data_IF_965530611364
#
_entry.id   IF_965530611364
#
_cell.length_a   1.000
_cell.length_b   1.000
_cell.length_c   1.000
_cell.angle_alpha   90.00
_cell.angle_beta   90.00
_cell.angle_gamma   90.00
#
_symmetry.space_group_name_H-M   'P 1'
#
loop_
_entity.id
_entity.type
_entity.pdbx_description
1 polymer ?
#
# COMPACT_ATOMS: atom_id res chain seq x y z
N UNK A 1 13.30 -51.41 -12.89
CA UNK A 1 13.16 -50.78 -12.27
C UNK A 1 13.54 -49.16 -13.31
N UNK A 2 12.60 -48.93 -14.43
CA UNK A 2 12.88 -48.06 -15.49
C UNK A 2 11.50 -47.28 -15.76
N UNK A 3 10.57 -47.91 -15.44
CA UNK A 3 8.96 -47.02 -14.92
C UNK A 3 8.55 -46.03 -14.44
N UNK A 4 9.17 -46.22 -13.40
CA UNK A 4 8.60 -44.85 -12.44
C UNK A 4 9.60 -43.60 -12.22
N UNK A 5 10.77 -43.75 -12.74
CA UNK A 5 11.33 -42.68 -12.88
C UNK A 5 10.93 -41.50 -14.30
N UNK A 6 10.27 -42.37 -15.28
CA UNK A 6 10.10 -41.56 -16.46
C UNK A 6 8.48 -40.37 -15.64
N UNK A 7 7.79 -41.36 -14.88
CA UNK A 7 6.54 -40.70 -14.67
C UNK A 7 6.99 -39.42 -12.91
N UNK A 8 8.50 -39.58 -12.69
CA UNK A 8 8.67 -38.79 -11.63
C UNK A 8 9.14 -37.64 -12.39
N UNK A 9 9.70 -38.04 -13.28
CA UNK A 9 10.35 -36.81 -14.28
C UNK A 9 9.21 -36.31 -15.39
N UNK A 10 8.39 -36.66 -15.91
CA UNK A 10 6.97 -36.16 -16.57
C UNK A 10 6.46 -34.89 -15.36
N UNK A 11 6.09 -35.81 -13.92
CA UNK A 11 5.93 -34.52 -12.84
C UNK A 11 6.53 -33.35 -13.08
N UNK A 12 8.22 -33.62 -12.70
CA UNK A 12 9.00 -32.66 -12.90
C UNK A 12 8.65 -31.68 -13.55
N UNK A 13 8.69 -32.00 -14.36
CA UNK A 13 8.64 -31.29 -16.20
C UNK A 13 7.64 -30.06 -16.32
N UNK A 14 6.58 -30.85 -15.97
CA UNK A 14 5.12 -30.64 -16.12
C UNK A 14 5.17 -28.96 -14.90
N UNK A 15 5.79 -29.82 -13.50
CA UNK A 15 5.73 -28.84 -12.17
C UNK A 15 6.84 -27.25 -12.77
N UNK A 16 7.80 -27.69 -13.38
CA UNK A 16 8.62 -26.63 -13.76
C UNK A 16 7.59 -25.87 -14.88
N UNK A 17 7.22 -26.05 -15.94
CA UNK A 17 6.25 -25.57 -17.12
C UNK A 17 5.44 -24.61 -15.82
N UNK A 18 4.65 -25.25 -15.31
CA UNK A 18 3.79 -24.30 -14.79
C UNK A 18 4.10 -23.27 -14.11
N UNK A 19 5.58 -23.63 -13.36
CA UNK A 19 6.29 -22.45 -12.27
C UNK A 19 6.70 -21.41 -13.37
N UNK A 20 6.83 -21.72 -14.45
CA UNK A 20 7.48 -20.91 -15.36
C UNK A 20 6.68 -19.99 -15.93
N UNK A 21 5.27 -20.69 -16.32
CA UNK A 21 4.53 -20.13 -17.01
C UNK A 21 3.86 -19.37 -15.93
N UNK A 22 3.37 -19.68 -14.63
CA UNK A 22 2.85 -18.25 -13.27
C UNK A 22 3.70 -17.31 -13.22
N UNK A 23 5.55 -17.56 -13.41
CA UNK A 23 6.41 -16.16 -13.34
C UNK A 23 5.96 -15.70 -14.23
N UNK A 24 5.94 -15.58 -15.48
CA UNK A 24 6.24 -15.22 -16.90
C UNK A 24 3.91 -14.38 -16.59
N UNK A 25 3.26 -15.37 -16.31
CA UNK A 25 1.83 -14.58 -16.61
C UNK A 25 1.13 -13.86 -15.30
N UNK A 26 1.76 -13.98 -14.12
CA UNK A 26 1.69 -13.53 -12.67
C UNK A 26 2.31 -12.75 -12.37
N UNK A 27 3.79 -11.63 -13.16
CA UNK A 27 4.13 -11.09 -12.13
C UNK A 27 3.36 -9.65 -11.74
N UNK A 28 2.59 -9.23 -12.61
CA UNK A 28 1.60 -8.46 -12.34
C UNK A 28 0.85 -8.67 -11.02
N UNK A 29 0.19 -9.77 -11.42
CA UNK A 29 -0.78 -10.62 -9.98
C UNK A 29 -0.38 -10.70 -8.77
N UNK A 30 1.41 -10.84 -8.65
CA UNK A 30 1.83 -11.17 -7.52
C UNK A 30 1.84 -9.57 -7.34
N UNK A 31 1.98 -8.43 -7.72
CA UNK A 31 2.40 -7.26 -7.57
C UNK A 31 0.78 -6.74 -6.73
N UNK A 32 0.02 -6.99 -7.55
CA UNK A 32 -1.56 -6.77 -6.62
C UNK A 32 -1.61 -7.20 -5.16
N UNK A 33 -1.45 -8.85 -5.00
CA UNK A 33 -2.11 -9.35 -3.97
C UNK A 33 -0.43 -9.05 -3.16
N UNK A 34 0.48 -8.97 -3.43
CA UNK A 34 1.74 -8.09 -1.89
C UNK A 34 1.55 -6.43 -2.49
N UNK A 35 0.63 -5.92 -2.72
CA UNK A 35 0.59 -4.66 -2.78
C UNK A 35 -0.13 -4.12 -1.41
N UNK A 36 -0.96 -4.86 -1.49
CA UNK A 36 -1.40 -4.67 0.19
C UNK A 36 -0.99 -4.88 1.69
N UNK A 37 0.16 -6.05 1.62
CA UNK A 37 1.33 -6.51 2.67
C UNK A 37 1.99 -5.23 2.67
N UNK A 38 2.76 -4.77 1.84
CA UNK A 38 3.78 -3.63 1.58
C UNK A 38 3.92 -3.12 2.61
N UNK A 39 3.05 -2.72 3.41
CA UNK A 39 3.00 -1.87 4.16
C UNK A 39 3.79 -2.31 6.01
N UNK A 40 3.09 -4.02 5.66
CA UNK A 40 3.54 -4.85 6.35
C UNK A 40 4.93 -5.42 6.94
N UNK A 41 5.32 -5.46 5.78
CA UNK A 41 6.55 -6.47 5.25
C UNK A 41 7.97 -5.15 5.65
N UNK A 42 7.49 -3.74 5.66
CA UNK A 42 8.48 -2.44 5.46
C UNK A 42 8.54 -1.73 6.80
N UNK A 43 7.37 -2.43 7.90
CA UNK A 43 7.47 -1.79 9.45
C UNK A 43 9.13 -2.03 10.04
N UNK A 44 9.64 -3.14 9.51
CA UNK A 44 11.03 -3.05 10.55
C UNK A 44 12.09 -2.26 9.84
N UNK A 45 12.40 -1.35 8.33
CA UNK A 45 13.23 -0.79 7.73
C UNK A 45 13.06 -0.01 7.11
N UNK A 46 13.11 1.56 7.56
CA UNK A 46 13.46 2.87 7.04
C UNK A 46 11.74 3.60 6.70
N UNK A 47 11.98 4.63 7.43
CA UNK A 47 11.23 6.27 8.09
C UNK A 47 10.90 6.66 6.74
N UNK A 48 9.88 6.05 5.43
CA UNK A 48 9.40 6.91 4.59
C UNK A 48 8.09 7.33 4.88
N UNK A 49 7.91 7.25 5.79
CA UNK A 49 6.86 8.30 6.43
C UNK A 49 6.15 8.94 5.27
N UNK A 50 5.40 8.53 4.24
CA UNK A 50 4.39 10.18 3.47
C UNK A 50 3.65 9.02 2.16
N UNK A 51 3.78 8.26 2.08
CA UNK A 51 2.79 7.54 1.30
C UNK A 51 1.38 7.35 1.93
N UNK A 52 0.58 6.71 2.80
CA UNK A 52 -0.56 6.14 3.23
C UNK A 52 -1.32 7.40 4.16
N UNK A 53 -1.95 8.18 2.74
CA UNK A 53 -3.31 8.59 3.58
C UNK A 53 -3.55 8.72 5.08
N UNK A 54 -2.86 9.93 5.12
CA UNK A 54 -2.87 10.64 6.38
C UNK A 54 -4.01 11.52 6.20
N UNK A 55 -5.14 10.99 6.62
CA UNK A 55 -6.38 11.89 6.66
C UNK A 55 -6.33 13.77 7.37
N UNK A 56 -6.06 14.86 6.51
CA UNK A 56 -5.68 16.14 6.71
C UNK A 56 -6.13 16.54 8.21
N UNK A 57 -5.53 16.83 9.03
CA UNK A 57 -5.66 16.86 10.54
C UNK A 57 -7.16 18.05 10.82
N UNK A 58 -7.61 18.01 11.37
CA UNK A 58 -8.95 19.03 11.71
C UNK A 58 -8.12 20.54 11.85
N UNK A 59 -8.79 21.17 11.38
CA UNK A 59 -7.97 23.07 11.76
C UNK A 59 -9.19 23.57 12.45
N UNK A 60 -9.21 24.17 13.52
CA UNK A 60 -10.36 25.23 13.98
C UNK A 60 -9.97 26.15 14.18
N UNK A 61 -10.98 27.35 14.22
CA UNK A 61 -10.95 29.02 14.75
C UNK A 61 -10.89 28.51 16.37
N UNK A 62 -9.88 29.40 17.03
CA UNK A 62 -10.54 29.42 18.70
C UNK A 62 -11.15 30.33 18.74
N UNK A 63 -11.80 31.54 17.89
CA UNK A 63 -12.70 32.47 17.77
C UNK A 63 -13.91 32.36 17.53
N UNK A 64 -14.13 32.01 16.55
CA UNK A 64 -15.42 31.74 15.93
C UNK A 64 -16.21 30.07 15.68
N UNK A 65 -14.86 29.29 16.21
CA UNK A 65 -15.47 27.81 15.94
C UNK A 65 -15.37 27.54 14.52
N UNK A 66 -15.19 27.85 13.94
CA UNK A 66 -15.09 27.47 12.10
C UNK A 66 -14.54 26.30 12.14
N UNK A 67 -14.51 24.88 11.37
CA UNK A 67 -13.35 24.01 11.62
C UNK A 67 -13.57 23.51 9.92
N UNK A 68 -12.38 23.03 9.76
CA UNK A 68 -12.09 23.17 8.03
C UNK A 68 -10.73 21.71 8.23
N UNK A 69 -10.56 21.07 7.35
CA UNK A 69 -9.65 19.84 6.91
C UNK A 69 -9.02 20.10 5.05
N UNK A 70 -9.34 21.64 4.85
CA UNK A 70 -8.85 21.52 3.61
C UNK A 70 -7.51 22.42 3.78
N UNK A 71 -6.12 22.20 3.61
CA UNK A 71 -4.81 22.93 4.03
C UNK A 71 -4.74 24.27 3.36
N UNK A 72 -5.65 24.29 1.90
CA UNK A 72 -5.50 25.63 1.67
C UNK A 72 -5.84 26.62 2.26
N UNK A 73 -6.94 26.98 3.04
CA UNK A 73 -7.52 27.44 4.45
C UNK A 73 -6.48 27.47 5.72
N UNK A 74 -5.50 28.47 5.74
CA UNK A 74 -4.49 29.05 6.99
C UNK A 74 -5.11 29.74 8.06
N UNK A 75 -5.99 30.72 7.45
CA UNK A 75 -7.00 31.86 8.62
C UNK A 75 -8.50 31.67 8.13
N UNK A 76 -8.67 31.91 8.69
CA UNK A 76 -10.28 31.24 9.33
C UNK A 76 -10.87 32.90 7.96
N UNK A 77 -11.78 32.27 7.37
CA UNK A 77 -12.50 32.95 6.40
C UNK A 77 -13.89 34.27 7.00
N UNK A 78 -14.21 33.83 8.29
CA UNK A 78 -14.97 34.91 9.16
C UNK A 78 -14.32 36.34 9.93
N UNK A 79 -13.00 36.08 10.64
CA UNK A 79 -12.22 36.91 11.14
C UNK A 79 -10.72 36.54 11.17
N UNK A 80 -10.40 36.12 10.23
CA UNK A 80 -8.78 36.16 9.97
C UNK A 80 -7.77 35.96 10.54
N UNK A 81 -8.52 34.99 11.62
CA UNK A 81 -7.65 34.34 13.31
C UNK A 81 -7.22 32.70 12.36
N UNK A 82 -5.64 32.71 13.20
CA UNK A 82 -4.97 31.90 12.49
C UNK A 82 -5.67 30.00 12.85
N UNK A 83 -5.96 29.38 12.34
CA UNK A 83 -6.71 27.88 12.81
C UNK A 83 -5.62 27.45 13.13
N UNK A 84 -6.29 26.49 14.00
CA UNK A 84 -5.18 25.68 15.10
C UNK A 84 -5.75 24.29 14.86
N UNK A 85 -4.37 23.00 14.52
CA UNK A 85 -4.98 22.02 14.69
C UNK A 85 -5.53 21.21 15.86
N UNK A 86 -6.46 20.70 15.85
CA UNK A 86 -7.54 19.91 17.09
C UNK A 86 -6.75 18.34 17.02
#
# INVERSE_FOLDING_TARGET
MRSRTATAAVGLLVSLAVSVAAWYYFDTLLLFLFLPFVPILFRGGSDDRRGAASPNPVKECPRCGFRTRNPEFSHCPRDGTRLEES
#
